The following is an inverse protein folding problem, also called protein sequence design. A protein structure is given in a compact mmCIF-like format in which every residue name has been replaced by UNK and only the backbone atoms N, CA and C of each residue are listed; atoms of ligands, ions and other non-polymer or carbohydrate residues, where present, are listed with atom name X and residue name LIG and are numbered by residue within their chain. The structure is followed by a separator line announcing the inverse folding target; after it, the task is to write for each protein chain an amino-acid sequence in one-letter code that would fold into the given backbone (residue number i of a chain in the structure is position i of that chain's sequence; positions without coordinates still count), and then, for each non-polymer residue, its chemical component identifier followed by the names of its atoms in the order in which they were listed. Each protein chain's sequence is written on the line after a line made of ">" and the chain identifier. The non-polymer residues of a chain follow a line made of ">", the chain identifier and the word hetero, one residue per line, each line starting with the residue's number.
data_IF_724771452347
#
_entry.id   IF_724771452347
#
_cell.length_a   1.000
_cell.length_b   1.000
_cell.length_c   1.000
_cell.angle_alpha   90.00
_cell.angle_beta   90.00
_cell.angle_gamma   90.00
#
_symmetry.space_group_name_H-M   'P 1'
#
loop_
_entity.id
_entity.type
_entity.pdbx_description
1 polymer ?
#
# COMPACT_ATOMS: atom_id res chain seq x y z
N UNK A 1 13.06 -5.50 -5.01
CA UNK A 1 12.34 -4.69 -3.57
C UNK A 1 11.86 -5.76 -2.63
N UNK A 2 11.87 -5.93 -1.00
CA UNK A 2 11.80 -6.63 -0.20
C UNK A 2 10.80 -7.20 0.09
N UNK A 3 9.40 -6.77 -0.40
CA UNK A 3 8.43 -6.76 0.48
C UNK A 3 7.00 -7.14 -0.55
N UNK A 4 7.36 -7.46 -1.90
CA UNK A 4 6.03 -7.75 -2.59
C UNK A 4 4.64 -8.14 -2.26
N UNK A 5 4.74 -9.48 -1.22
CA UNK A 5 3.72 -10.08 -0.67
C UNK A 5 2.50 -9.18 -0.67
N UNK A 6 3.20 -7.80 0.50
CA UNK A 6 2.04 -7.19 0.91
C UNK A 6 1.29 -6.24 -0.12
N UNK A 7 2.02 -6.17 -1.26
CA UNK A 7 1.15 -5.05 -2.08
C UNK A 7 0.47 -6.06 -3.49
N UNK A 8 -0.32 -4.80 -4.00
CA UNK A 8 -1.08 -5.10 -5.41
C UNK A 8 0.11 -5.39 -6.63
N UNK A 9 1.27 -5.61 -6.84
CA UNK A 9 2.31 -6.15 -7.77
C UNK A 9 1.74 -7.26 -8.77
N UNK A 10 2.15 -7.32 -9.54
CA UNK A 10 2.64 -8.89 -10.31
C UNK A 10 3.81 -9.44 -10.26
N UNK A 11 4.05 -10.48 -11.07
CA UNK A 11 4.94 -11.13 -11.09
C UNK A 11 6.08 -10.57 -11.14
N UNK A 12 6.21 -9.87 -12.22
CA UNK A 12 7.51 -8.59 -12.63
C UNK A 12 7.38 -7.20 -11.88
N UNK A 13 6.91 -6.95 -10.60
CA UNK A 13 6.74 -5.84 -9.66
C UNK A 13 6.11 -5.10 -10.04
N UNK A 14 5.25 -4.82 -11.63
CA UNK A 14 4.38 -3.60 -11.90
C UNK A 14 3.06 -3.24 -11.15
N UNK A 15 2.83 -2.15 -10.56
CA UNK A 15 1.55 -1.94 -10.20
C UNK A 15 0.67 -2.49 -10.56
N UNK A 16 -0.57 -3.46 -10.20
CA UNK A 16 -1.82 -4.16 -10.22
C UNK A 16 -2.99 -2.98 -10.09
N UNK A 17 -2.36 -2.27 -9.07
CA UNK A 17 -3.75 -1.55 -8.67
C UNK A 17 -3.17 -0.12 -8.13
N UNK A 18 -3.24 1.01 -7.86
CA UNK A 18 -2.57 1.86 -7.90
C UNK A 18 -3.76 2.87 -6.74
N UNK A 19 -3.42 3.52 -5.63
CA UNK A 19 -3.73 4.46 -4.96
C UNK A 19 -4.27 5.46 -5.48
N UNK A 20 -5.34 6.59 -4.93
CA UNK A 20 -6.07 7.73 -5.64
C UNK A 20 -7.41 8.12 -4.84
N UNK A 21 -7.70 9.08 -5.10
CA UNK A 21 -9.20 9.38 -4.31
C UNK A 21 -10.42 9.47 -5.62
N UNK A 22 -11.49 9.53 -5.35
CA UNK A 22 -12.33 9.64 -6.35
C UNK A 22 -12.64 11.02 -6.18
N UNK A 23 -13.27 11.72 -7.53
CA UNK A 23 -14.08 13.05 -7.18
C UNK A 23 -14.62 13.62 -6.45
N UNK A 24 -14.23 14.43 -6.36
CA UNK A 24 -15.38 15.33 -5.22
C UNK A 24 -15.02 16.67 -5.67
N UNK A 25 -16.19 17.62 -5.11
CA UNK A 25 -16.68 18.95 -4.91
C UNK A 25 -15.07 19.61 -5.03
N UNK A 26 -14.16 19.72 -4.93
CA UNK A 26 -12.59 20.23 -4.88
C UNK A 26 -12.24 19.90 -6.36
N UNK A 27 -12.42 18.73 -6.92
CA UNK A 27 -11.58 17.71 -7.68
C UNK A 27 -12.46 16.98 -8.91
N UNK A 28 -13.26 17.47 -10.28
CA UNK A 28 -13.68 16.79 -10.61
C UNK A 28 -13.41 15.65 -11.48
N UNK A 29 -12.16 15.44 -11.28
CA UNK A 29 -11.09 13.93 -11.97
C UNK A 29 -10.89 13.42 -10.48
N UNK A 30 -10.97 13.63 -9.47
CA UNK A 30 -10.13 13.12 -8.45
C UNK A 30 -8.57 13.05 -8.49
N UNK A 31 -7.81 12.06 -7.66
CA UNK A 31 -6.29 12.32 -8.20
C UNK A 31 -5.82 10.69 -8.22
N UNK A 32 -4.74 10.88 -8.97
CA UNK A 32 -4.23 9.29 -9.04
C UNK A 32 -3.03 9.60 -8.27
N UNK A 33 -2.17 8.64 -7.30
CA UNK A 33 -1.47 8.41 -6.81
C UNK A 33 -0.58 8.07 -7.28
N UNK A 34 -0.80 6.75 -7.75
CA UNK A 34 0.14 6.01 -8.20
C UNK A 34 0.94 4.89 -7.40
N UNK A 35 1.07 5.21 -5.81
CA UNK A 35 1.24 4.20 -5.05
C UNK A 35 0.73 2.67 -5.17
N UNK A 36 1.15 1.49 -5.02
CA UNK A 36 0.67 0.38 -5.17
C UNK A 36 -0.23 0.50 -3.55
N UNK A 37 -1.44 -0.65 -4.13
CA UNK A 37 -2.37 -1.17 -2.87
C UNK A 37 -1.72 -1.67 -1.79
N UNK A 38 -2.16 -2.16 -0.58
CA UNK A 38 -1.74 -2.74 0.16
C UNK A 38 -2.41 -4.08 0.06
N UNK A 39 -2.55 -5.55 0.08
CA UNK A 39 -3.30 -6.96 -0.02
C UNK A 39 -3.13 -6.83 1.75
N UNK A 40 -4.29 -6.21 2.12
CA UNK A 40 -4.88 -6.29 3.51
C UNK A 40 -5.02 -7.45 4.42
N UNK A 41 -5.79 -8.84 3.31
CA UNK A 41 -6.01 -9.98 3.59
C UNK A 41 -4.75 -10.95 4.12
N UNK A 42 -3.45 -10.06 3.04
CA UNK A 42 -2.48 -11.05 3.28
C UNK A 42 -1.55 -10.21 4.52
N UNK A 43 -1.61 -9.04 4.98
CA UNK A 43 -1.11 -8.39 6.17
C UNK A 43 -1.90 -8.52 7.70
N UNK A 44 -3.23 -8.99 7.53
CA UNK A 44 -4.51 -9.51 8.20
C UNK A 44 -3.82 -10.92 8.93
N UNK A 45 -3.11 -11.85 7.77
CA UNK A 45 -2.67 -13.27 8.36
C UNK A 45 -1.28 -13.40 8.83
N UNK A 46 -0.78 -11.90 9.02
CA UNK A 46 0.27 -12.49 9.54
C UNK A 46 0.69 -11.36 11.05
N UNK A 47 -0.36 -11.02 11.87
CA UNK A 47 -1.06 -9.90 12.23
C UNK A 47 -0.37 -8.50 11.93
N UNK A 48 -0.26 -8.01 10.78
CA UNK A 48 0.42 -6.96 10.41
C UNK A 48 1.54 -6.81 10.78
N UNK A 49 2.23 -7.79 10.61
CA UNK A 49 3.64 -7.88 10.81
C UNK A 49 4.50 -6.55 10.06
N UNK A 50 4.52 -6.09 8.74
CA UNK A 50 4.83 -5.62 7.89
C UNK A 50 4.94 -4.23 8.74
N UNK A 51 3.75 -3.50 9.31
CA UNK A 51 3.40 -2.28 9.74
C UNK A 51 3.96 -2.23 11.32
N UNK A 52 3.71 -3.25 12.04
CA UNK A 52 4.93 -3.24 13.43
C UNK A 52 5.67 -3.23 13.47
N UNK A 53 6.51 -3.40 12.24
CA UNK A 53 8.13 -3.59 12.47
C UNK A 53 8.07 -2.10 11.68
N UNK A 54 7.62 -1.52 10.57
CA UNK A 54 7.50 -0.22 10.50
C UNK A 54 7.45 1.36 11.40
N UNK A 55 6.56 0.55 12.68
CA UNK A 55 6.40 1.38 13.94
C UNK A 55 7.22 1.11 14.29
N UNK A 56 7.84 0.13 14.67
CA UNK A 56 9.64 -0.11 15.77
C UNK A 56 10.38 0.76 15.12
N UNK A 57 10.59 0.09 13.81
CA UNK A 57 11.69 1.58 13.32
C UNK A 57 11.27 3.02 13.42
N UNK A 58 10.33 3.19 13.21
CA UNK A 58 9.78 4.34 13.38
C UNK A 58 10.10 5.29 14.67
N UNK A 59 9.84 4.36 15.87
CA UNK A 59 9.76 4.54 17.55
C UNK A 59 11.40 4.33 18.09
N UNK A 60 12.35 3.91 17.33
CA UNK A 60 13.72 3.89 18.19
C UNK A 60 14.50 4.91 17.96
N UNK A 61 14.22 5.83 18.53
CA UNK A 61 14.87 6.99 18.61
C UNK A 61 16.19 6.55 19.40
#
# INVERSE_FOLDING_TARGET
>A
WANPQYFEVDKKGNRKLVAGVPPDYFSKTGQLWGNPLYKWKVLEKDGFSWWVERFKYMFSI
#
